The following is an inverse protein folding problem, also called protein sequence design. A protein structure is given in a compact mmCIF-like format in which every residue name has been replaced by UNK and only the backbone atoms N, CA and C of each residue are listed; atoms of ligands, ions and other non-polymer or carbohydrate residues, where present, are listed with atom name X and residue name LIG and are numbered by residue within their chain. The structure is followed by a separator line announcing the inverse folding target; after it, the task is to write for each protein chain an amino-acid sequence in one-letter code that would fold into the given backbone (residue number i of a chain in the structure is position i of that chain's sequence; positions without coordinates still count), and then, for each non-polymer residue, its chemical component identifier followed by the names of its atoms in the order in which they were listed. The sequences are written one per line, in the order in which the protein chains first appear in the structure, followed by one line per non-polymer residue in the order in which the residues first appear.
data_IF_451762235200
#
_entry.id   IF_451762235200
#
_cell.length_a   1.000
_cell.length_b   1.000
_cell.length_c   1.000
_cell.angle_alpha   90.00
_cell.angle_beta   90.00
_cell.angle_gamma   90.00
#
_symmetry.space_group_name_H-M   'P 1'
#
loop_
_entity.id
_entity.type
_entity.pdbx_description
1 polymer ?
#
# COMPACT_ATOMS: atom_id res chain seq x y z
N UNK A 1 -11.62 28.46 7.65
CA UNK A 1 -11.12 27.71 7.28
C UNK A 1 -9.53 27.43 7.00
N UNK A 2 -9.03 26.80 6.52
CA UNK A 2 -7.41 26.65 6.87
C UNK A 2 -7.27 26.77 5.63
N UNK A 3 -6.25 27.94 5.03
CA UNK A 3 -6.34 28.31 4.29
C UNK A 3 -4.66 27.47 3.28
N UNK A 4 -4.54 27.61 1.95
CA UNK A 4 -3.84 26.54 1.76
C UNK A 4 -1.79 26.83 1.86
N UNK A 5 -1.76 28.02 2.23
CA UNK A 5 -0.41 28.59 3.24
C UNK A 5 -0.35 27.75 4.57
N UNK A 6 -1.39 26.99 5.12
CA UNK A 6 -0.90 26.48 6.01
C UNK A 6 -1.51 24.95 5.92
N UNK A 7 -1.61 24.65 5.16
CA UNK A 7 -2.04 23.01 5.10
C UNK A 7 -1.09 22.65 3.61
N UNK A 8 0.13 21.46 4.32
CA UNK A 8 1.13 20.80 3.32
C UNK A 8 0.78 19.57 2.92
N UNK A 9 0.44 18.68 2.01
CA UNK A 9 0.44 17.72 1.45
C UNK A 9 1.72 17.19 1.00
N UNK A 10 2.37 16.03 2.30
CA UNK A 10 3.55 15.38 2.06
C UNK A 10 3.19 13.94 1.35
N UNK A 11 1.68 13.51 0.87
CA UNK A 11 1.68 12.32 0.62
C UNK A 11 1.90 11.76 -0.84
N UNK A 12 3.16 10.47 -0.71
CA UNK A 12 3.71 10.10 -1.02
C UNK A 12 2.91 8.67 -1.62
N UNK A 13 3.17 8.51 -3.32
CA UNK A 13 2.17 7.31 -3.96
C UNK A 13 2.73 5.74 -3.38
N UNK A 14 2.23 5.00 -3.09
CA UNK A 14 3.05 3.51 -3.03
C UNK A 14 3.93 3.95 -1.86
N UNK A 15 3.52 4.24 -1.05
CA UNK A 15 4.74 4.49 0.20
C UNK A 15 4.02 3.37 1.20
N UNK A 16 4.98 2.53 1.00
CA UNK A 16 4.52 1.38 2.57
C UNK A 16 4.87 1.87 4.36
N UNK A 17 3.87 1.53 5.12
CA UNK A 17 4.57 2.08 6.16
C UNK A 17 5.92 1.64 6.93
N UNK A 18 6.85 1.02 6.62
CA UNK A 18 7.98 0.59 6.39
C UNK A 18 8.62 1.80 6.27
N UNK A 19 8.54 2.32 4.82
CA UNK A 19 9.18 3.41 4.01
C UNK A 19 8.92 4.59 4.57
N UNK A 20 7.46 4.85 5.43
CA UNK A 20 7.35 6.20 6.17
C UNK A 20 8.20 6.35 7.30
N UNK A 21 8.23 4.97 8.25
CA UNK A 21 9.12 4.92 9.53
C UNK A 21 10.58 5.09 9.01
N UNK A 22 11.00 4.74 8.14
CA UNK A 22 12.55 5.01 7.68
C UNK A 22 12.55 6.49 7.22
N UNK A 23 11.43 7.17 6.30
CA UNK A 23 11.55 8.72 6.26
C UNK A 23 11.83 9.05 7.28
N UNK A 24 11.14 8.75 8.11
CA UNK A 24 10.90 9.57 9.75
C UNK A 24 11.96 9.52 10.33
N UNK A 25 12.78 8.41 10.44
CA UNK A 25 13.50 8.19 11.36
C UNK A 25 15.08 8.66 10.93
N UNK A 26 15.04 8.94 9.57
CA UNK A 26 16.60 8.70 8.90
C UNK A 26 16.71 9.89 7.71
N UNK A 27 15.24 10.36 7.15
CA UNK A 27 15.05 11.38 6.35
C UNK A 27 15.42 11.25 4.75
N UNK A 28 15.03 9.86 4.59
CA UNK A 28 15.58 9.06 3.56
C UNK A 28 14.86 7.65 3.75
N UNK A 29 14.16 7.34 2.54
CA UNK A 29 13.86 6.26 1.87
C UNK A 29 14.68 5.08 0.92
N UNK A 30 14.55 3.81 1.48
CA UNK A 30 15.78 3.36 0.65
C UNK A 30 15.15 3.03 -0.54
N UNK A 31 15.75 3.17 -2.10
CA UNK A 31 15.17 3.33 -2.82
C UNK A 31 14.19 2.23 -3.43
N UNK A 32 13.26 3.48 -3.61
CA UNK A 32 11.68 2.39 -3.52
C UNK A 32 11.31 2.06 -5.37
N UNK A 33 10.84 1.18 -5.19
CA UNK A 33 10.11 0.73 -5.54
C UNK A 33 9.97 0.63 -7.32
N UNK A 34 10.77 -0.25 -7.95
CA UNK A 34 10.74 -0.08 -8.81
C UNK A 34 9.20 -0.67 -10.06
N UNK A 35 8.49 -0.87 -9.26
CA UNK A 35 7.23 -0.56 -9.79
C UNK A 35 5.96 0.80 -9.32
N UNK A 36 6.25 1.35 -8.83
CA UNK A 36 5.93 3.01 -9.08
C UNK A 36 6.47 3.93 -10.31
N UNK A 37 8.01 3.53 -10.59
CA UNK A 37 8.70 4.48 -11.61
C UNK A 37 9.18 5.97 -10.85
N UNK A 38 8.36 6.28 -9.45
CA UNK A 38 8.81 7.30 -8.82
C UNK A 38 10.29 7.03 -7.65
N UNK A 39 11.36 7.38 -7.23
CA UNK A 39 12.08 7.51 -6.57
C UNK A 39 12.18 9.04 -5.94
N UNK A 40 11.65 8.16 -4.90
CA UNK A 40 11.92 9.00 -3.47
C UNK A 40 12.63 9.21 -2.40
N UNK A 41 13.85 9.35 -2.91
CA UNK A 41 15.72 9.38 -1.90
C UNK A 41 15.15 9.73 -1.03
N UNK A 42 14.49 11.12 -0.59
CA UNK A 42 14.91 12.04 0.87
C UNK A 42 13.43 13.12 0.61
N UNK A 43 12.93 13.31 1.67
CA UNK A 43 12.55 14.74 2.04
C UNK A 43 13.09 15.28 3.23
N UNK A 44 14.01 16.24 2.91
CA UNK A 44 14.72 16.39 4.27
C UNK A 44 13.94 17.61 5.24
N UNK A 45 12.72 18.36 4.76
CA UNK A 45 12.18 18.87 5.25
C UNK A 45 11.25 17.80 6.31
N UNK A 46 10.73 17.09 6.46
CA UNK A 46 9.85 16.22 6.64
C UNK A 46 9.58 16.29 8.21
N UNK A 47 10.56 16.47 8.88
CA UNK A 47 11.08 16.27 10.63
C UNK A 47 10.76 17.99 10.93
N UNK A 48 10.50 19.29 9.98
CA UNK A 48 10.70 19.86 10.36
C UNK A 48 8.94 20.84 10.29
N UNK A 49 8.37 19.98 9.10
CA UNK A 49 6.88 19.82 8.81
C UNK A 49 6.49 19.14 9.90
N UNK A 50 6.89 18.26 10.62
CA UNK A 50 6.49 17.36 11.66
C UNK A 50 6.42 18.28 13.21
N UNK A 51 7.54 18.64 13.43
CA UNK A 51 7.75 20.13 14.70
C UNK A 51 7.06 20.59 14.51
N UNK A 52 6.40 21.49 13.10
CA UNK A 52 5.29 22.77 13.42
C UNK A 52 4.02 22.54 13.35
N UNK A 53 3.58 21.00 13.03
CA UNK A 53 2.15 20.72 12.80
C UNK A 53 1.58 20.86 14.04
N UNK A 54 -0.07 21.76 13.78
CA UNK A 54 -0.17 21.31 14.97
C UNK A 54 -1.73 20.21 14.67
N UNK A 55 -1.58 19.75 13.66
CA UNK A 55 -2.42 18.22 13.74
C UNK A 55 -1.61 17.92 11.79
N UNK A 56 -1.99 16.21 12.37
CA UNK A 56 -0.88 15.34 11.05
C UNK A 56 -2.02 14.41 10.83
N UNK A 57 -2.35 14.87 9.52
CA UNK A 57 -3.81 13.71 9.40
C UNK A 57 -2.26 12.64 8.29
N UNK A 58 -2.56 11.68 9.29
CA UNK A 58 -2.20 9.75 8.57
C UNK A 58 -3.06 8.92 7.35
N UNK A 59 -2.86 8.41 6.22
CA UNK A 59 -3.17 7.29 5.74
C UNK A 59 -2.40 6.69 4.85
N UNK A 60 -2.18 5.64 5.73
CA UNK A 60 -0.82 4.90 5.08
C UNK A 60 -1.27 2.86 5.91
N UNK A 61 -1.08 2.14 4.96
CA UNK A 61 -0.87 0.78 5.30
C UNK A 61 -1.92 0.14 4.13
N UNK A 62 -2.70 0.28 3.20
CA UNK A 62 -3.05 0.23 1.80
C UNK A 62 -2.18 -0.38 1.10
N UNK A 63 -0.79 0.25 0.97
CA UNK A 63 0.08 0.00 -0.02
C UNK A 63 1.04 -1.73 0.72
N UNK A 64 0.88 -1.44 2.02
CA UNK A 64 1.76 -2.96 2.53
C UNK A 64 1.60 -4.63 2.06
N UNK A 65 -0.47 -4.21 1.63
CA UNK A 65 -0.73 -5.41 1.84
C UNK A 65 -0.97 -5.28 -0.58
N UNK A 66 -1.05 -4.14 -0.67
CA UNK A 66 -0.90 -4.42 -2.13
C UNK A 66 -0.13 -4.96 -3.39
N UNK A 67 1.04 -4.15 -2.27
CA UNK A 67 2.54 -4.55 -2.81
C UNK A 67 3.29 -5.94 -2.67
N UNK A 68 3.01 -6.07 -1.80
CA UNK A 68 3.02 -7.89 -1.89
C UNK A 68 1.67 -8.50 -2.19
N UNK A 69 0.74 -8.04 -2.74
CA UNK A 69 0.24 -8.65 -3.54
C UNK A 69 0.49 -9.20 -4.72
N UNK A 70 1.00 -7.37 -5.31
CA UNK A 70 1.37 -8.02 -6.78
C UNK A 70 2.88 -8.42 -6.95
N UNK A 71 3.71 -8.66 -5.96
CA UNK A 71 4.89 -9.03 -5.97
C UNK A 71 4.45 -10.77 -6.09
N UNK A 72 3.77 -11.16 -4.92
CA UNK A 72 3.40 -12.68 -5.14
C UNK A 72 2.90 -13.32 -6.58
N UNK A 73 1.99 -12.27 -6.79
CA UNK A 73 1.56 -12.39 -8.40
C UNK A 73 2.25 -12.80 -9.66
N UNK A 74 3.75 -11.16 -9.36
CA UNK A 74 4.43 -11.69 -10.04
C UNK A 74 5.25 -13.16 -10.38
N UNK A 75 5.79 -13.33 -9.31
CA UNK A 75 6.82 -14.13 -8.45
C UNK A 75 5.46 -15.37 -9.46
N UNK A 76 4.30 -15.94 -9.13
CA UNK A 76 3.55 -17.11 -9.51
C UNK A 76 3.47 -17.10 -11.17
N UNK A 77 3.50 -16.23 -11.75
CA UNK A 77 3.23 -15.69 -13.15
C UNK A 77 5.16 -15.38 -13.56
N UNK A 78 6.04 -15.63 -13.36
CA UNK A 78 7.43 -15.26 -13.32
C UNK A 78 7.23 -14.17 -14.14
N UNK A 79 6.27 -12.99 -13.60
CA UNK A 79 6.67 -11.66 -14.30
C UNK A 79 6.32 -11.64 -15.78
N UNK A 80 5.52 -12.93 -16.03
CA UNK A 80 5.13 -12.43 -17.81
C UNK A 80 4.53 -11.56 -17.49
N UNK A 81 3.25 -11.25 -16.28
CA UNK A 81 1.83 -10.29 -16.55
C UNK A 81 2.81 -9.38 -15.68
N UNK A 82 3.19 -8.17 -16.30
CA UNK A 82 3.25 -6.81 -16.67
C UNK A 82 2.02 -6.42 -16.56
N UNK A 83 1.29 -6.83 -17.71
CA UNK A 83 -0.47 -6.17 -18.23
C UNK A 83 -1.12 -6.80 -17.05
N UNK A 84 -1.00 -7.81 -16.15
CA UNK A 84 -1.47 -8.31 -14.95
C UNK A 84 -1.87 -6.97 -13.57
N UNK A 85 -0.02 -6.97 -13.58
CA UNK A 85 0.06 -5.99 -12.50
C UNK A 85 -0.38 -4.70 -12.73
N UNK A 86 -0.10 -4.15 -13.57
CA UNK A 86 -1.15 -2.88 -14.29
C UNK A 86 -2.24 -2.84 -14.48
N UNK A 87 -3.10 -4.18 -14.74
CA UNK A 87 -4.17 -4.45 -14.11
C UNK A 87 -5.18 -4.55 -13.27
N UNK A 88 -4.04 -5.04 -12.31
CA UNK A 88 -4.43 -5.25 -10.62
C UNK A 88 -4.28 -3.57 -10.17
N UNK A 89 -3.16 -3.13 -10.11
CA UNK A 89 -2.64 -1.66 -9.85
C UNK A 89 -4.56 -0.54 -10.37
N UNK A 90 -4.41 -0.75 -11.54
CA UNK A 90 -5.75 0.28 -12.50
C UNK A 90 -6.54 -0.41 -11.78
N UNK A 91 -6.84 -1.77 -11.39
CA UNK A 91 -8.43 -2.17 -10.84
C UNK A 91 -8.69 -1.75 -9.30
N UNK A 92 -7.41 -1.55 -8.74
CA UNK A 92 -7.14 -1.57 -6.92
C UNK A 92 -7.62 0.39 -7.14
N UNK A 93 -7.59 1.18 -8.46
CA UNK A 93 -7.47 2.75 -7.86
C UNK A 93 -8.45 3.08 -8.14
N UNK A 94 -9.42 2.01 -9.27
CA UNK A 94 -10.86 2.32 -10.15
C UNK A 94 -11.65 1.26 -8.88
N UNK A 95 -12.87 2.05 -8.57
CA UNK A 95 -13.93 1.23 -7.87
C UNK A 95 -13.55 -0.04 -8.81
N UNK A 96 -14.00 -0.94 -7.90
CA UNK A 96 -14.06 -2.21 -8.82
C UNK A 96 -15.87 -2.42 -8.81
N UNK A 97 -16.17 -2.50 -9.89
CA UNK A 97 -17.13 -2.17 -11.06
C UNK A 97 -17.11 -3.94 -11.60
N UNK A 98 -18.57 -4.79 -11.65
CA UNK A 98 -18.70 -5.85 -12.64
C UNK A 98 -17.74 -5.88 -13.59
N UNK A 99 -17.27 -4.55 -14.30
CA UNK A 99 -16.79 -4.32 -15.49
C UNK A 99 -15.37 -4.28 -15.44
N UNK A 100 -14.89 -3.97 -14.02
CA UNK A 100 -13.58 -4.28 -13.89
C UNK A 100 -13.04 -5.44 -13.53
N UNK A 101 -13.80 -6.41 -12.90
CA UNK A 101 -13.64 -7.64 -12.66
C UNK A 101 -13.72 -8.92 -13.84
N UNK A 102 -14.40 -8.34 -14.83
CA UNK A 102 -14.58 -8.87 -16.05
C UNK A 102 -12.85 -8.40 -16.89
N UNK A 103 -12.80 -7.04 -16.79
CA UNK A 103 -11.41 -6.85 -17.20
C UNK A 103 -10.13 -7.13 -16.76
N UNK A 104 -10.14 -7.79 -15.57
CA UNK A 104 -9.29 -8.49 -14.90
C UNK A 104 -9.46 -10.09 -15.10
N UNK A 105 -10.83 -10.72 -15.44
CA UNK A 105 -11.09 -11.69 -15.89
C UNK A 105 -10.42 -12.14 -17.36
N UNK A 106 -10.43 -11.32 -17.95
CA UNK A 106 -9.87 -11.33 -19.45
C UNK A 106 -8.48 -11.28 -19.68
N UNK A 107 -7.92 -9.94 -18.40
CA UNK A 107 -6.22 -10.32 -18.98
C UNK A 107 -6.00 -11.55 -17.86
N UNK A 108 -6.35 -12.15 -17.42
CA UNK A 108 -5.94 -13.43 -16.72
C UNK A 108 -6.20 -14.76 -18.01
N UNK A 109 -7.33 -14.72 -18.62
CA UNK A 109 -7.39 -15.52 -19.55
C UNK A 109 -6.32 -15.48 -21.02
N UNK A 110 -6.00 -14.07 -20.97
CA UNK A 110 -4.96 -13.75 -21.98
C UNK A 110 -3.74 -14.01 -22.05
N UNK A 111 -3.28 -13.91 -20.58
CA UNK A 111 -2.29 -14.63 -20.18
C UNK A 111 -1.73 -16.36 -20.52
N UNK A 112 -0.70 -16.52 -21.19
CA UNK A 112 -0.10 -17.96 -21.38
C UNK A 112 0.37 -18.33 -20.56
N UNK A 113 -0.39 -18.84 -19.45
CA UNK A 113 0.25 -19.59 -18.14
C UNK A 113 0.49 -21.24 -18.23
N UNK A 114 1.68 -21.40 -18.11
CA UNK A 114 2.07 -22.84 -17.49
C UNK A 114 1.04 -23.59 -16.54
N UNK A 115 1.02 -25.01 -16.86
CA UNK A 115 0.38 -25.78 -15.91
C UNK A 115 1.43 -25.26 -14.03
N UNK A 116 1.92 -24.94 -14.33
CA UNK A 116 2.77 -24.73 -12.69
C UNK A 116 1.70 -23.33 -12.21
N UNK A 117 2.12 -22.34 -13.35
CA UNK A 117 2.27 -20.76 -12.98
C UNK A 117 0.62 -20.71 -12.45
N UNK A 118 -0.28 -21.86 -13.67
CA UNK A 118 -1.82 -21.55 -13.08
C UNK A 118 -2.08 -21.95 -11.57
N UNK A 119 -1.44 -22.95 -11.22
CA UNK A 119 -1.59 -23.66 -10.10
C UNK A 119 -1.09 -22.55 -8.70
N UNK A 120 0.23 -22.16 -9.54
CA UNK A 120 0.71 -20.98 -7.99
C UNK A 120 -0.56 -19.64 -8.52
N UNK A 121 -0.72 -19.56 -9.10
CA UNK A 121 -1.92 -18.11 -9.07
C UNK A 121 -3.13 -18.53 -8.64
N UNK A 122 -3.79 -20.02 -8.73
CA UNK A 122 -5.00 -20.76 -7.77
C UNK A 122 -4.59 -20.92 -6.62
N UNK A 123 -3.36 -20.83 -6.04
CA UNK A 123 -2.63 -21.16 -5.11
C UNK A 123 -3.10 -19.66 -4.06
N UNK A 124 -2.24 -18.96 -4.70
CA UNK A 124 -2.61 -17.16 -4.41
C UNK A 124 -3.87 -17.16 -4.02
N UNK A 125 -4.86 -16.96 -4.95
CA UNK A 125 -6.57 -17.00 -4.94
C UNK A 125 -6.90 -17.32 -3.65
N UNK A 126 -6.38 -18.40 -3.67
CA UNK A 126 -7.61 -19.73 -2.51
C UNK A 126 -6.91 -19.08 -1.12
N UNK A 127 -5.68 -19.40 -1.22
CA UNK A 127 -4.58 -19.91 0.19
C UNK A 127 -3.88 -18.54 0.68
N UNK A 128 -3.27 -17.97 -0.55
CA UNK A 128 -1.90 -17.56 -0.38
C UNK A 128 -2.04 -15.88 0.24
N UNK A 129 -3.53 -15.55 -0.59
CA UNK A 129 -3.75 -13.88 0.07
C UNK A 129 -3.92 -13.96 1.21
N UNK A 130 -4.73 -14.96 1.98
CA UNK A 130 -5.11 -15.04 3.61
C UNK A 130 -3.27 -14.74 4.50
N UNK A 131 -2.55 -15.42 3.85
CA UNK A 131 -1.39 -15.58 4.16
C UNK A 131 -0.19 -13.72 4.45
N UNK A 132 -0.79 -13.90 3.15
CA UNK A 132 -0.29 -12.43 2.85
C UNK A 132 -0.67 -11.19 3.58
N UNK A 133 -2.02 -11.32 3.92
CA UNK A 133 -3.09 -10.65 4.80
C UNK A 133 -2.15 -10.58 6.23
N UNK A 134 -2.39 -11.87 6.79
CA UNK A 134 -2.15 -12.41 7.97
C UNK A 134 -0.68 -11.65 8.34
N UNK A 135 0.29 -11.52 7.40
CA UNK A 135 1.67 -11.67 8.09
C UNK A 135 1.91 -9.77 7.68
N UNK A 136 0.58 -9.20 6.62
CA UNK A 136 1.20 -7.96 6.41
C UNK A 136 0.53 -7.09 7.29
N UNK A 137 -0.52 -7.63 8.18
CA UNK A 137 -1.32 -7.44 9.49
C UNK A 137 -0.29 -6.85 10.34
N UNK A 138 0.40 -8.20 11.04
CA UNK A 138 1.34 -8.20 11.83
C UNK A 138 2.40 -7.16 11.46
N UNK A 139 3.27 -6.82 10.41
CA UNK A 139 3.91 -6.25 9.81
C UNK A 139 3.57 -4.57 10.13
N UNK A 140 2.53 -4.44 9.21
CA UNK A 140 2.28 -2.88 9.06
C UNK A 140 2.05 -2.46 10.61
N UNK A 141 1.24 -3.19 11.62
CA UNK A 141 0.93 -2.81 13.14
C UNK A 141 2.28 -2.21 13.52
N UNK A 142 2.96 -3.41 13.68
CA UNK A 142 4.72 -2.79 13.90
C UNK A 142 5.18 -1.95 13.60
N UNK A 143 4.67 -1.24 12.23
CA UNK A 143 5.62 -0.40 11.76
C UNK A 143 4.72 0.89 12.27
N UNK A 144 3.35 1.00 11.89
CA UNK A 144 2.48 2.11 12.67
C UNK A 144 2.94 2.38 13.60
N UNK A 145 3.19 1.41 14.91
CA UNK A 145 4.03 1.92 16.29
C UNK A 145 5.42 2.63 16.17
N UNK A 146 5.85 2.15 15.25
CA UNK A 146 7.22 2.52 14.73
C UNK A 146 7.11 4.29 14.71
N UNK A 147 5.66 4.58 13.70
CA UNK A 147 5.53 5.75 13.26
C UNK A 147 4.80 6.41 14.11
N UNK A 148 4.15 5.96 14.55
CA UNK A 148 3.20 6.89 15.94
C UNK A 148 4.45 7.24 17.37
N UNK A 149 5.16 6.40 17.58
CA UNK A 149 6.26 6.69 18.66
C UNK A 149 7.20 8.23 17.64
N UNK A 150 7.86 7.82 16.28
CA UNK A 150 8.55 8.81 16.27
C UNK A 150 7.69 10.01 15.94
N UNK A 151 6.42 10.60 15.45
CA UNK A 151 5.66 11.32 15.19
C UNK A 151 5.78 12.42 16.91
N UNK A 152 5.19 11.20 18.01
CA UNK A 152 5.18 11.47 19.07
C UNK A 152 6.48 12.38 19.39
N UNK A 153 7.45 11.82 19.61
CA UNK A 153 8.76 12.08 19.72
C UNK A 153 8.78 13.39 19.24
N UNK A 154 9.03 13.60 18.08
CA UNK A 154 9.65 14.72 17.21
C UNK A 154 8.35 16.34 17.39
N UNK A 155 6.98 15.70 18.00
CA UNK A 155 6.28 17.00 18.10
C UNK A 155 4.85 16.03 18.94
N UNK A 156 4.97 16.26 20.67
CA UNK A 156 4.06 15.59 21.25
C UNK A 156 2.50 16.27 21.71
N UNK A 157 2.82 17.61 21.09
CA UNK A 157 1.37 18.68 21.35
C UNK A 157 0.67 18.13 19.93
N UNK A 158 1.07 17.57 19.25
CA UNK A 158 0.27 17.94 17.55
C UNK A 158 -0.88 16.70 17.46
N UNK A 159 -1.94 17.12 17.32
CA UNK A 159 -3.51 16.01 17.06
C UNK A 159 -2.63 15.29 15.96
N UNK A 160 -3.19 13.83 15.95
CA UNK A 160 -2.87 12.85 14.87
C UNK A 160 -4.33 11.74 14.69
N UNK A 161 -4.53 12.72 13.38
CA UNK A 161 -5.75 11.45 12.56
C UNK A 161 -5.59 10.45 11.68
N UNK A 162 -5.44 9.67 11.92
CA UNK A 162 -5.36 8.13 11.43
C UNK A 162 -6.78 8.10 10.46
N UNK A 163 -6.45 8.08 9.03
CA UNK A 163 -7.57 7.69 8.09
C UNK A 163 -7.93 6.35 8.13
N UNK A 164 -9.12 5.77 8.27
CA UNK A 164 -8.94 4.57 7.31
C UNK A 164 -9.19 4.58 6.26
N UNK A 165 -8.66 3.32 5.22
CA UNK A 165 -9.25 3.17 4.26
C UNK A 165 -10.31 2.41 3.67
N UNK A 166 -11.45 2.78 3.02
CA UNK A 166 -12.50 2.16 2.67
C UNK A 166 -12.48 0.95 2.12
N UNK A 167 -12.64 -0.25 2.48
CA UNK A 167 -12.64 -1.32 2.08
C UNK A 167 -12.60 -1.34 0.10
N UNK A 168 -11.66 -1.53 -0.45
CA UNK A 168 -11.35 -1.53 -1.88
C UNK A 168 -12.32 -2.72 -2.69
N UNK A 169 -12.27 -3.56 -1.59
CA UNK A 169 -13.07 -5.16 -2.05
C UNK A 169 -14.98 -5.18 -1.59
N UNK A 170 -15.59 -4.63 -1.31
CA UNK A 170 -16.79 -5.00 -1.01
C UNK A 170 -17.63 -6.55 -0.77
N UNK A 171 -17.25 -6.89 -2.52
CA UNK A 171 -17.65 -8.13 -2.78
C UNK A 171 -17.07 -9.55 -2.08
N UNK A 172 -16.06 -9.14 -1.17
CA UNK A 172 -15.19 -9.97 -0.40
C UNK A 172 -15.55 -10.30 1.02
N UNK A 173 -16.81 -10.78 1.31
CA UNK A 173 -17.74 -10.89 2.56
C UNK A 173 -16.49 -11.21 3.81
N UNK A 174 -15.98 -12.22 3.56
CA UNK A 174 -15.12 -13.34 4.35
C UNK A 174 -13.43 -12.53 4.46
N UNK A 175 -13.58 -11.34 4.01
CA UNK A 175 -12.03 -10.01 4.43
C UNK A 175 -12.54 -9.05 5.53
N UNK A 176 -13.68 -8.88 5.02
CA UNK A 176 -13.79 -7.44 6.09
C UNK A 176 -14.58 -7.79 7.60
N UNK A 177 -14.52 -9.16 7.85
CA UNK A 177 -14.47 -9.19 9.83
C UNK A 177 -13.78 -9.82 10.35
N UNK A 178 -12.36 -9.25 9.64
CA UNK A 178 -10.93 -9.32 10.38
C UNK A 178 -10.36 -8.36 10.10
N UNK A 179 -11.07 -6.72 10.08
CA UNK A 179 -10.36 -5.58 10.17
C UNK A 179 -10.90 -4.64 10.63
#
# INVERSE_FOLDING_TARGET
GLDRDHAINLGLPAVMTKDLADLIETGAMPAMNQYSGVQYTSVPELKEYIQKADLITLQIGANDALIRTIVALGEATNWKSEKLANSMVTGMFRNLTPDNIDYFMDCLKQLTLTPSEFRAVMYLLTTGMGQICTSTYADTVTQLERVMKDLRELNPEAQIMVLSYNNPVPLMPSWSRHF
#
